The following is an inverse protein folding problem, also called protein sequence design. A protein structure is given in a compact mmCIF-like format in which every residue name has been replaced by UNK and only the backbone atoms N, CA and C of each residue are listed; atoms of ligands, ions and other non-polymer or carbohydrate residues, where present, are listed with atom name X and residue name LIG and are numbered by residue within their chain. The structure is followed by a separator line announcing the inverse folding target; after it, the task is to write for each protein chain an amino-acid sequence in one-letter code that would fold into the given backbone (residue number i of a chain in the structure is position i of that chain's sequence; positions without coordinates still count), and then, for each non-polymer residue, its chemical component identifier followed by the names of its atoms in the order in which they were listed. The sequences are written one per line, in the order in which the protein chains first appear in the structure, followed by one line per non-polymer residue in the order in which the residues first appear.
data_IF_779968836183
#
_entry.id   IF_779968836183
#
_cell.length_a   1.000
_cell.length_b   1.000
_cell.length_c   1.000
_cell.angle_alpha   90.00
_cell.angle_beta   90.00
_cell.angle_gamma   90.00
#
_symmetry.space_group_name_H-M   'P 1'
#
loop_
_entity.id
_entity.type
_entity.pdbx_description
1 polymer ?
#
# COMPACT_ATOMS: atom_id res chain seq x y z
N UNK A 1 16.61 36.28 -0.89
CA UNK A 1 16.26 34.92 -1.72
C UNK A 1 14.62 35.25 -2.18
N UNK A 2 14.47 36.31 -2.96
CA UNK A 2 13.05 35.99 -3.64
C UNK A 2 12.14 34.99 -3.98
N UNK A 3 11.19 34.91 -3.39
CA UNK A 3 10.14 33.65 -3.17
C UNK A 3 9.62 33.79 -4.81
N UNK A 4 9.77 32.64 -5.72
CA UNK A 4 9.15 32.24 -6.49
C UNK A 4 7.71 32.35 -6.78
N UNK A 5 6.90 33.54 -7.71
CA UNK A 5 5.75 32.92 -7.82
C UNK A 5 4.60 31.78 -8.19
N UNK A 6 3.59 31.33 -7.67
CA UNK A 6 3.10 30.11 -8.29
C UNK A 6 3.77 29.38 -9.86
N UNK A 7 3.35 30.36 -10.63
CA UNK A 7 3.15 30.25 -12.08
C UNK A 7 5.15 29.96 -12.51
N UNK A 8 5.65 30.57 -11.61
CA UNK A 8 7.42 30.21 -11.67
C UNK A 8 7.80 29.12 -11.31
N UNK A 9 7.08 28.38 -10.43
CA UNK A 9 7.20 26.89 -10.05
C UNK A 9 6.65 25.77 -10.67
N UNK A 10 5.74 26.83 -11.43
CA UNK A 10 4.89 25.61 -12.57
C UNK A 10 5.59 25.36 -13.77
N UNK A 11 6.27 26.45 -13.80
CA UNK A 11 7.42 26.43 -15.23
C UNK A 11 8.61 25.74 -15.08
N UNK A 12 9.37 26.02 -13.41
CA UNK A 12 10.35 25.40 -13.23
C UNK A 12 10.36 23.87 -13.45
N UNK A 13 9.11 23.55 -12.62
CA UNK A 13 8.39 22.25 -12.84
C UNK A 13 8.62 21.42 -14.06
N UNK A 14 7.55 22.24 -14.88
CA UNK A 14 7.82 21.54 -16.58
C UNK A 14 9.03 21.20 -17.18
N UNK A 15 10.09 22.38 -16.62
CA UNK A 15 11.36 22.90 -17.02
C UNK A 15 12.22 21.19 -16.93
N UNK A 16 11.65 20.93 -15.56
CA UNK A 16 12.66 19.65 -14.76
C UNK A 16 12.09 18.38 -15.14
N UNK A 17 10.77 18.01 -15.13
CA UNK A 17 9.94 16.95 -15.78
C UNK A 17 10.67 17.19 -17.29
N UNK A 18 10.71 17.85 -18.26
CA UNK A 18 11.34 17.47 -19.69
C UNK A 18 12.73 17.23 -19.53
N UNK A 19 13.29 17.26 -18.43
CA UNK A 19 14.65 17.19 -18.57
C UNK A 19 16.25 17.55 -19.69
N UNK A 20 15.82 18.56 -20.08
CA UNK A 20 16.57 19.07 -20.71
C UNK A 20 17.40 19.91 -19.82
N UNK A 21 17.41 20.71 -18.83
CA UNK A 21 18.36 21.24 -17.99
C UNK A 21 18.39 20.22 -16.50
N UNK A 22 19.58 20.51 -15.68
CA UNK A 22 20.05 20.24 -14.55
C UNK A 22 19.30 20.84 -13.59
N UNK A 23 19.31 20.45 -12.58
CA UNK A 23 18.48 20.77 -11.21
C UNK A 23 19.48 22.31 -10.89
N UNK A 24 20.47 22.39 -11.16
CA UNK A 24 21.47 23.41 -10.46
C UNK A 24 21.55 24.50 -11.95
N UNK A 25 21.49 24.49 -13.77
CA UNK A 25 20.85 25.11 -14.18
C UNK A 25 19.77 25.82 -14.05
N UNK A 26 18.65 24.62 -13.58
CA UNK A 26 17.42 25.56 -13.39
C UNK A 26 17.53 26.36 -11.77
N UNK A 27 17.86 26.28 -10.98
CA UNK A 27 18.21 26.81 -9.60
C UNK A 27 19.07 28.30 -9.80
N UNK A 28 19.83 28.32 -10.94
CA UNK A 28 20.78 29.37 -11.34
C UNK A 28 19.78 30.28 -11.79
N UNK A 29 18.71 29.59 -13.39
CA UNK A 29 17.60 30.38 -14.06
C UNK A 29 16.60 30.97 -13.14
N UNK A 30 16.48 30.15 -12.25
CA UNK A 30 15.09 30.34 -10.94
C UNK A 30 15.87 31.60 -9.96
N UNK A 31 17.21 31.40 -9.97
CA UNK A 31 17.51 32.15 -8.66
C UNK A 31 16.92 31.75 -7.23
N UNK A 32 17.03 30.13 -7.36
CA UNK A 32 17.32 29.71 -5.73
C UNK A 32 17.70 28.36 -5.76
N UNK A 33 17.90 28.05 -4.57
CA UNK A 33 18.90 26.86 -4.26
C UNK A 33 18.28 25.64 -4.53
N UNK A 34 19.45 24.58 -5.21
CA UNK A 34 19.14 23.78 -5.64
C UNK A 34 18.17 22.71 -4.82
N UNK A 35 18.57 22.76 -3.36
CA UNK A 35 18.22 22.10 -2.42
C UNK A 35 16.60 22.57 -2.32
N UNK A 36 16.22 23.59 -2.25
CA UNK A 36 14.53 24.20 -2.53
C UNK A 36 14.04 23.32 -3.95
N UNK A 37 14.60 23.48 -4.95
CA UNK A 37 14.11 22.60 -5.68
C UNK A 37 14.09 21.26 -5.34
N UNK A 38 14.81 20.19 -4.92
CA UNK A 38 14.87 19.14 -4.72
C UNK A 38 13.81 18.55 -3.56
N UNK A 39 13.13 20.11 -2.53
CA UNK A 39 12.88 19.78 -1.35
C UNK A 39 11.43 19.72 -2.12
N UNK A 40 11.05 20.59 -2.47
CA UNK A 40 9.76 20.71 -3.11
C UNK A 40 9.57 19.65 -4.14
N UNK A 41 10.46 19.45 -5.45
CA UNK A 41 10.02 17.74 -5.67
C UNK A 41 9.62 16.92 -4.98
N UNK A 42 10.35 16.24 -3.84
CA UNK A 42 9.95 15.31 -3.06
C UNK A 42 8.48 15.81 -2.30
N UNK A 43 8.51 17.03 -1.66
CA UNK A 43 7.29 17.13 -1.16
C UNK A 43 5.62 17.43 -2.48
N UNK A 44 6.38 17.80 -2.95
CA UNK A 44 5.09 17.67 -4.28
C UNK A 44 4.72 16.65 -5.46
N UNK A 45 5.97 15.56 -5.26
CA UNK A 45 6.22 14.20 -5.87
C UNK A 45 6.48 14.44 -7.57
N UNK A 46 7.30 15.29 -7.85
CA UNK A 46 7.53 16.14 -9.02
C UNK A 46 8.63 15.09 -10.10
N UNK A 47 8.31 14.34 -10.98
CA UNK A 47 9.04 13.30 -11.80
C UNK A 47 10.76 13.45 -12.33
N UNK A 48 11.53 12.85 -11.22
CA UNK A 48 12.78 12.98 -11.40
C UNK A 48 12.89 12.60 -12.75
N UNK A 49 13.83 13.51 -13.39
CA UNK A 49 15.00 13.42 -14.31
C UNK A 49 15.89 11.83 -14.27
N UNK A 50 15.08 10.64 -14.61
CA UNK A 50 15.89 9.72 -14.23
C UNK A 50 16.66 9.35 -15.82
N UNK A 51 17.61 9.28 -15.84
CA UNK A 51 18.32 8.89 -16.98
C UNK A 51 17.85 6.98 -17.34
N UNK A 52 17.91 6.50 -18.24
CA UNK A 52 17.32 5.04 -18.09
C UNK A 52 17.89 4.65 -17.00
N UNK A 53 16.58 4.01 -15.80
CA UNK A 53 17.13 3.35 -15.57
C UNK A 53 18.25 2.05 -15.47
N UNK A 54 19.26 1.61 -14.89
CA UNK A 54 19.97 0.25 -15.33
C UNK A 54 18.61 -0.43 -14.70
N UNK A 55 18.93 -1.34 -15.65
CA UNK A 55 17.47 -2.78 -15.38
C UNK A 55 17.60 -3.01 -13.94
N UNK A 56 17.96 -3.33 -13.78
CA UNK A 56 18.87 -3.37 -11.55
C UNK A 56 17.56 -2.97 -10.85
N UNK A 57 17.97 -1.27 -11.68
CA UNK A 57 17.81 -0.40 -10.66
C UNK A 57 15.79 -0.43 -10.87
N UNK A 58 15.62 -0.48 -12.17
CA UNK A 58 13.92 -0.72 -12.43
C UNK A 58 13.08 -1.83 -11.49
N UNK A 59 13.76 -2.96 -11.41
CA UNK A 59 13.71 -4.36 -11.16
C UNK A 59 13.36 -3.95 -9.61
N UNK A 60 14.26 -3.21 -8.92
CA UNK A 60 14.41 -3.02 -7.12
C UNK A 60 13.19 -1.97 -6.83
N UNK A 61 12.87 -1.12 -7.88
CA UNK A 61 12.18 -0.14 -7.56
C UNK A 61 10.47 -0.91 -7.94
N UNK A 62 10.51 -1.57 -8.78
CA UNK A 62 9.16 -2.24 -9.36
C UNK A 62 8.89 -3.18 -8.17
N UNK A 63 9.82 -3.99 -7.42
CA UNK A 63 9.88 -4.71 -6.49
C UNK A 63 9.17 -3.78 -5.13
N UNK A 64 10.03 -3.05 -4.63
CA UNK A 64 9.90 -2.13 -3.23
C UNK A 64 7.99 -1.44 -3.59
N UNK A 65 7.11 -1.19 -5.24
CA UNK A 65 5.98 -0.66 -5.64
C UNK A 65 5.23 -1.68 -5.15
N UNK A 66 5.66 -2.82 -5.35
CA UNK A 66 5.15 -4.03 -5.07
C UNK A 66 4.53 -4.61 -4.16
N UNK A 67 5.57 -4.25 -3.34
CA UNK A 67 5.77 -5.01 -1.30
C UNK A 67 5.00 -3.59 -0.81
N UNK A 68 5.09 -2.38 -1.21
CA UNK A 68 4.25 -1.15 -0.64
C UNK A 68 2.66 -1.97 -0.97
N UNK A 69 2.34 -1.86 -2.12
CA UNK A 69 0.77 -2.11 -2.43
C UNK A 69 0.72 -3.71 -1.50
N UNK A 70 1.03 -4.85 -1.22
CA UNK A 70 1.02 -5.78 -0.84
C UNK A 70 0.56 -5.49 1.09
N UNK A 71 1.67 -4.67 0.77
CA UNK A 71 1.35 -4.15 2.93
C UNK A 71 -0.15 -3.19 2.89
N UNK A 72 -0.62 -2.76 1.78
CA UNK A 72 -1.48 -1.81 1.47
C UNK A 72 -2.92 -2.59 1.72
N UNK A 73 -2.84 -3.61 0.75
CA UNK A 73 -3.88 -4.45 0.71
C UNK A 73 -4.07 -5.60 2.05
N UNK A 74 -2.97 -5.75 2.88
CA UNK A 74 -3.36 -6.86 4.20
C UNK A 74 -3.93 -5.66 4.88
N UNK A 75 -3.44 -4.47 4.83
CA UNK A 75 -3.83 -3.83 6.02
C UNK A 75 -5.37 -2.89 5.78
N UNK A 76 -6.13 -3.55 4.53
CA UNK A 76 -7.35 -3.16 4.14
C UNK A 76 -8.26 -4.23 4.33
N UNK A 77 -7.63 -5.68 4.20
CA UNK A 77 -8.48 -6.40 4.53
C UNK A 77 -8.42 -6.89 6.08
N UNK A 78 -7.56 -6.66 7.15
CA UNK A 78 -7.54 -6.51 8.07
C UNK A 78 -8.58 -5.30 8.86
N UNK A 79 -8.45 -3.93 7.94
CA UNK A 79 -9.65 -2.96 8.45
C UNK A 79 -11.22 -3.58 8.50
N UNK A 80 -11.03 -4.22 6.92
CA UNK A 80 -12.44 -4.65 6.47
C UNK A 80 -12.80 -6.07 7.37
N UNK A 81 -12.34 -6.51 8.30
CA UNK A 81 -12.17 -8.01 8.83
C UNK A 81 -12.78 -7.08 9.89
N UNK A 82 -12.07 -6.20 10.70
CA UNK A 82 -12.66 -5.22 12.48
C UNK A 82 -14.04 -4.73 12.16
N UNK A 83 -14.32 -3.63 10.71
CA UNK A 83 -15.75 -4.23 10.58
C UNK A 83 -16.74 -4.89 10.86
N UNK A 84 -16.07 -5.53 10.34
CA UNK A 84 -17.05 -7.46 10.54
C UNK A 84 -16.91 -7.92 11.72
N UNK A 85 -16.00 -7.82 12.28
CA UNK A 85 -15.77 -8.24 13.84
C UNK A 85 -17.24 -7.16 14.69
N UNK A 86 -16.84 -5.68 14.64
CA UNK A 86 -17.13 -5.19 15.49
C UNK A 86 -19.16 -4.94 15.18
N UNK A 87 -19.33 -4.96 14.04
CA UNK A 87 -20.84 -5.32 13.07
C UNK A 87 -21.26 -6.77 13.74
N UNK A 88 -20.59 -7.44 13.86
CA UNK A 88 -21.08 -9.24 14.53
C UNK A 88 -21.46 -9.11 16.50
N UNK A 89 -20.46 -8.16 17.02
CA UNK A 89 -20.24 -8.03 18.23
C UNK A 89 -21.50 -7.04 18.71
N UNK A 90 -21.78 -5.97 17.64
CA UNK A 90 -23.02 -5.05 18.09
C UNK A 90 -24.56 -5.99 17.72
N UNK A 91 -24.67 -6.69 17.35
CA UNK A 91 -25.82 -7.51 16.63
C UNK A 91 -25.61 -8.51 17.91
N UNK A 92 -24.30 -9.22 17.98
CA UNK A 92 -24.86 -10.35 19.36
C UNK A 92 -24.88 -9.41 20.52
N UNK A 93 -24.77 -8.40 20.57
CA UNK A 93 -24.57 -7.12 22.08
C UNK A 93 -26.76 -6.97 22.29
N UNK A 94 -26.80 -6.84 21.18
CA UNK A 94 -28.24 -6.12 20.87
C UNK A 94 -29.42 -7.45 20.86
N UNK A 95 -29.10 -8.49 20.96
CA UNK A 95 -29.77 -9.87 21.08
C UNK A 95 -29.44 -10.03 22.46
N UNK A 96 -28.86 -9.84 23.44
CA UNK A 96 -28.95 -9.92 24.66
C UNK A 96 -29.86 -8.53 25.01
N UNK A 97 -30.34 -7.72 24.56
CA UNK A 97 -30.86 -6.56 25.00
C UNK A 97 -32.74 -6.49 24.97
N UNK A 98 -33.01 -7.49 23.62
CA UNK A 98 -34.57 -7.41 23.68
C UNK A 98 -34.55 -9.04 22.89
N UNK A 99 -36.36 -9.50 23.44
CA UNK A 99 -36.43 -10.45 23.33
C UNK A 99 -36.54 -11.04 21.67
N UNK A 100 -35.83 -11.82 21.43
CA UNK A 100 -36.33 -12.47 20.49
C UNK A 100 -36.89 -12.27 18.93
N UNK A 101 -36.20 -11.16 18.72
CA UNK A 101 -36.21 -11.35 17.55
C UNK A 101 -35.26 -10.86 16.56
N UNK A 102 -34.73 -12.09 15.96
CA UNK A 102 -33.44 -12.26 15.28
C UNK A 102 -33.41 -10.93 13.76
N UNK A 103 -32.50 -9.81 13.74
CA UNK A 103 -33.00 -8.99 12.38
C UNK A 103 -32.23 -10.34 11.20
N UNK A 104 -33.05 -10.41 10.46
CA UNK A 104 -32.75 -10.65 8.99
C UNK A 104 -31.64 -11.39 8.73
N UNK A 105 -30.87 -12.90 8.71
CA UNK A 105 -29.84 -12.95 8.63
C UNK A 105 -29.45 -13.08 7.14
N UNK A 106 -30.07 -11.90 6.28
CA UNK A 106 -30.04 -11.48 5.16
C UNK A 106 -27.98 -10.92 4.34
N UNK A 107 -27.82 -10.62 5.54
CA UNK A 107 -26.45 -9.83 5.57
C UNK A 107 -25.29 -11.05 5.53
N UNK A 108 -25.66 -12.49 6.67
CA UNK A 108 -24.57 -13.60 6.72
C UNK A 108 -24.19 -14.01 5.21
N UNK A 109 -24.95 -14.50 4.16
CA UNK A 109 -24.61 -15.41 2.55
C UNK A 109 -23.54 -13.75 1.67
N UNK A 110 -24.05 -13.00 1.99
CA UNK A 110 -23.01 -11.61 1.38
C UNK A 110 -21.93 -11.54 1.98
N UNK A 111 -21.86 -11.71 3.71
CA UNK A 111 -20.99 -11.47 4.01
C UNK A 111 -19.95 -12.99 4.20
N UNK A 112 -20.45 -13.98 4.21
CA UNK A 112 -19.64 -15.47 3.86
C UNK A 112 -19.30 -15.30 2.33
N UNK A 113 -19.78 -14.63 1.41
CA UNK A 113 -19.54 -14.33 -0.07
C UNK A 113 -18.23 -13.26 0.19
N UNK A 114 -18.63 -12.52 0.51
CA UNK A 114 -17.64 -11.24 1.01
C UNK A 114 -15.94 -11.82 1.60
N UNK A 115 -16.38 -12.89 2.38
CA UNK A 115 -15.18 -13.80 3.12
C UNK A 115 -14.49 -14.33 2.41
N UNK A 116 -15.27 -14.89 1.30
CA UNK A 116 -14.56 -15.74 0.21
C UNK A 116 -13.87 -15.24 -0.58
N UNK A 117 -14.33 -13.70 -0.87
CA UNK A 117 -13.41 -13.00 -1.61
C UNK A 117 -12.17 -12.23 -1.16
N UNK A 118 -12.08 -12.29 0.37
CA UNK A 118 -10.89 -12.09 0.97
C UNK A 118 -9.99 -13.57 1.47
N UNK A 119 -10.28 -14.02 1.03
CA UNK A 119 -9.41 -15.54 1.05
C UNK A 119 -8.83 -15.49 -0.29
N UNK A 120 -9.25 -15.90 -1.15
CA UNK A 120 -9.00 -15.58 -2.36
C UNK A 120 -8.01 -14.54 -2.89
N UNK A 121 -7.92 -13.10 -2.33
CA UNK A 121 -7.37 -12.16 -2.70
C UNK A 121 -5.96 -12.12 -1.52
N UNK A 122 -6.54 -12.72 -0.65
CA UNK A 122 -5.23 -13.28 0.31
C UNK A 122 -4.01 -14.40 -0.37
N UNK A 123 -4.90 -15.52 -0.93
CA UNK A 123 -4.12 -16.45 -1.60
C UNK A 123 -3.13 -15.65 -2.83
N UNK A 124 -4.03 -14.86 -3.77
CA UNK A 124 -2.98 -14.01 -4.80
C UNK A 124 -2.00 -13.58 -4.11
N UNK A 125 -2.20 -12.59 -3.26
CA UNK A 125 -0.96 -11.79 -2.43
C UNK A 125 0.28 -12.58 -2.28
N UNK A 126 -0.20 -13.41 -1.68
CA UNK A 126 0.68 -14.66 -1.30
C UNK A 126 1.59 -15.28 -2.19
N UNK A 127 0.93 -15.22 -3.61
CA UNK A 127 1.10 -15.57 -4.46
C UNK A 127 2.26 -14.65 -5.24
N UNK A 128 1.78 -13.39 -5.10
CA UNK A 128 2.54 -12.20 -5.86
C UNK A 128 3.99 -12.33 -5.03
N UNK A 129 3.71 -12.23 -3.06
CA UNK A 129 5.01 -11.87 -2.95
C UNK A 129 5.94 -13.28 -2.95
N UNK A 130 5.56 -14.47 -3.24
CA UNK A 130 6.48 -15.56 -3.19
C UNK A 130 7.03 -15.54 -4.94
N UNK A 131 6.43 -14.64 -5.45
CA UNK A 131 7.18 -14.63 -6.98
C UNK A 131 7.89 -13.25 -6.76
N UNK A 132 7.68 -12.31 -5.85
CA UNK A 132 8.97 -11.29 -5.87
C UNK A 132 9.86 -11.87 -5.40
N UNK A 133 9.72 -12.67 -4.56
CA UNK A 133 11.21 -13.37 -3.87
C UNK A 133 11.92 -13.98 -4.71
N UNK A 134 11.26 -15.34 -5.17
CA UNK A 134 12.06 -15.84 -6.34
C UNK A 134 12.75 -14.84 -7.23
N UNK A 135 12.34 -13.89 -7.68
CA UNK A 135 13.19 -12.69 -8.64
C UNK A 135 14.19 -11.89 -7.80
N UNK A 136 13.93 -11.81 -6.79
CA UNK A 136 15.21 -10.63 -5.87
C UNK A 136 16.31 -11.77 -5.29
N UNK A 137 16.84 -13.11 -6.31
CA UNK A 137 17.88 -13.47 -6.06
C UNK A 137 19.06 -13.00 -6.56
N UNK A 138 19.49 -11.74 -6.01
CA UNK A 138 20.98 -10.65 -6.13
C UNK A 138 21.18 -10.31 -4.81
N UNK A 139 21.88 -11.20 -4.04
CA UNK A 139 22.60 -10.83 -3.00
C UNK A 139 22.94 -9.67 -1.76
N UNK A 140 22.18 -8.70 -2.21
CA UNK A 140 22.40 -7.13 -0.90
C UNK A 140 20.93 -6.90 -0.45
N UNK A 141 19.60 -7.18 -1.12
CA UNK A 141 18.28 -7.04 -0.42
C UNK A 141 17.80 -7.98 0.67
N UNK A 142 18.40 -9.09 0.80
CA UNK A 142 17.64 -10.13 1.81
C UNK A 142 17.21 -10.21 3.12
N UNK A 143 17.95 -9.45 3.56
CA UNK A 143 17.77 -8.62 5.40
C UNK A 143 15.83 -8.10 5.25
N UNK A 144 15.96 -7.14 4.29
CA UNK A 144 14.44 -6.24 4.10
C UNK A 144 13.74 -7.18 3.75
N UNK A 145 13.90 -7.91 2.72
CA UNK A 145 12.80 -8.75 1.65
C UNK A 145 12.76 -9.89 3.38
N UNK A 146 13.49 -10.81 3.53
CA UNK A 146 13.18 -11.61 4.71
C UNK A 146 12.39 -11.38 6.03
N UNK A 147 12.67 -9.84 6.18
CA UNK A 147 11.78 -9.27 7.42
C UNK A 147 10.13 -9.18 7.07
N UNK A 148 9.78 -8.63 5.90
CA UNK A 148 9.08 -8.39 4.83
C UNK A 148 8.38 -9.30 4.59
N UNK A 149 8.90 -10.67 4.27
CA UNK A 149 8.13 -12.04 4.22
C UNK A 149 7.82 -12.40 5.12
N UNK A 150 8.52 -12.46 6.77
CA UNK A 150 8.10 -12.82 7.90
C UNK A 150 7.08 -11.71 8.30
N UNK A 151 6.84 -10.23 7.94
CA UNK A 151 5.43 -9.67 8.45
C UNK A 151 4.52 -9.96 7.83
N UNK A 152 4.76 -10.25 6.31
CA UNK A 152 3.37 -10.78 5.66
C UNK A 152 3.68 -12.35 5.82
N UNK A 153 3.59 -13.19 6.32
CA UNK A 153 3.73 -14.63 7.05
C UNK A 153 2.76 -14.32 8.19
N UNK A 154 3.30 -13.53 8.53
CA UNK A 154 2.52 -13.33 10.37
C UNK A 154 1.51 -12.52 9.91
N UNK A 155 1.21 -11.78 9.08
CA UNK A 155 -0.07 -11.26 8.71
C UNK A 155 -1.15 -12.23 8.08
N UNK A 156 -0.73 -13.05 7.57
CA UNK A 156 -1.37 -14.46 6.57
C UNK A 156 -1.67 -15.49 7.52
N UNK A 157 -0.92 -15.68 9.01
CA UNK A 157 -1.73 -16.62 9.86
C UNK A 157 -2.72 -15.65 10.54
N UNK A 158 -2.49 -14.48 11.27
CA UNK A 158 -3.18 -13.78 11.91
C UNK A 158 -4.71 -13.79 11.23
N UNK A 159 -4.55 -13.78 10.12
CA UNK A 159 -5.84 -13.05 9.25
C UNK A 159 -6.68 -14.66 9.06
N UNK A 160 -5.65 -15.37 8.55
CA UNK A 160 -6.22 -16.90 8.33
C UNK A 160 -7.08 -17.67 10.21
N UNK A 161 -6.58 -17.20 10.73
CA UNK A 161 -7.12 -17.43 12.37
C UNK A 161 -8.12 -16.81 12.69
N UNK A 162 -8.44 -15.75 12.84
CA UNK A 162 -9.54 -14.85 12.70
C UNK A 162 -10.72 -15.15 11.47
N UNK A 163 -10.34 -15.16 10.87
CA UNK A 163 -11.50 -16.07 9.46
C UNK A 163 -12.01 -17.24 10.38
N UNK A 164 -11.31 -17.84 10.57
CA UNK A 164 -11.37 -19.71 11.04
C UNK A 164 -12.63 -19.35 12.41
N UNK A 165 -12.03 -18.71 13.18
CA UNK A 165 -12.87 -17.78 14.19
C UNK A 165 -14.08 -17.45 13.89
N UNK A 166 -14.35 -16.70 12.92
CA UNK A 166 -15.38 -15.95 12.36
C UNK A 166 -16.20 -16.63 11.84
N UNK A 167 -15.67 -17.44 10.92
CA UNK A 167 -16.65 -18.43 9.90
C UNK A 167 -17.07 -19.73 11.05
N UNK A 168 -16.43 -20.41 12.40
CA UNK A 168 -17.01 -20.93 13.31
C UNK A 168 -18.05 -20.46 13.76
N UNK A 169 -17.85 -18.83 14.11
CA UNK A 169 -18.95 -18.34 15.17
C UNK A 169 -20.32 -18.37 14.16
N UNK A 170 -20.36 -18.17 13.17
CA UNK A 170 -21.14 -17.68 11.90
C UNK A 170 -21.87 -18.81 11.37
N UNK A 171 -21.73 -20.46 11.61
CA UNK A 171 -22.03 -21.59 11.26
C UNK A 171 -22.95 -21.85 12.45
#
# INVERSE_FOLDING_TARGET
MPALTPEQWDELRRAREGGVESDRELAARFGVHVRTILRRARLYNWLTRRGPMSASSFAAATIEVRRNLVRRLYRAIDTKLKLMEHRMQEQIRGLDGEAGKLPPMLDDEREIRSIGTLIRNLDKITEMASELDRTADGRQESADAAELFAEAERYRRELTERLAKFVAAAG
#
